data_IF_538251204639
#
_entry.id   IF_538251204639
#
_cell.length_a   1.000
_cell.length_b   1.000
_cell.length_c   1.000
_cell.angle_alpha   90.00
_cell.angle_beta   90.00
_cell.angle_gamma   90.00
#
_symmetry.space_group_name_H-M   'P 1'
#
loop_
_entity.id
_entity.type
_entity.pdbx_description
1 polymer ?
#
# COMPACT_ATOMS: atom_id res chain seq x y z
N UNK A 1 -4.51 14.31 25.42
CA UNK A 1 -4.81 12.89 25.51
C UNK A 1 -4.29 11.53 24.61
N UNK A 2 -4.14 11.51 23.27
CA UNK A 2 -3.17 10.45 22.30
C UNK A 2 -1.97 10.01 22.88
N UNK A 3 -0.79 11.27 23.36
CA UNK A 3 0.11 11.01 23.98
C UNK A 3 0.95 10.30 25.81
N UNK A 4 -0.24 10.58 26.03
CA UNK A 4 -0.76 9.53 27.70
C UNK A 4 -1.35 8.50 27.59
N UNK A 5 -1.90 7.99 26.90
CA UNK A 5 -2.25 6.55 26.55
C UNK A 5 -1.05 5.51 25.40
N UNK A 6 -0.66 6.68 24.53
CA UNK A 6 0.67 5.56 24.02
C UNK A 6 1.67 5.31 25.16
N UNK A 7 2.34 6.34 25.72
CA UNK A 7 3.11 6.59 26.31
C UNK A 7 2.57 5.41 27.73
N UNK A 8 1.57 4.90 28.04
CA UNK A 8 1.04 3.80 28.87
C UNK A 8 1.27 2.41 28.75
N UNK A 9 0.80 2.67 26.99
CA UNK A 9 0.98 0.89 26.60
C UNK A 9 2.35 1.36 26.21
N UNK A 10 3.01 1.69 26.19
CA UNK A 10 4.65 1.65 26.03
C UNK A 10 5.20 1.12 27.01
N UNK A 11 4.40 1.73 28.18
CA UNK A 11 4.88 0.99 29.36
C UNK A 11 4.95 -0.17 30.15
N UNK A 12 3.95 -0.62 29.76
CA UNK A 12 3.04 -2.09 29.84
C UNK A 12 3.35 -3.31 29.16
N UNK A 13 3.71 -2.44 27.58
CA UNK A 13 4.50 -3.25 27.18
C UNK A 13 6.37 -3.51 27.30
N UNK A 14 6.94 -2.80 27.44
CA UNK A 14 8.01 -2.67 27.94
C UNK A 14 8.53 -3.74 29.14
N UNK A 15 7.23 -3.45 30.17
CA UNK A 15 7.09 -4.93 31.17
C UNK A 15 7.15 -6.31 30.52
N UNK A 16 6.13 -6.26 29.78
CA UNK A 16 6.31 -7.11 29.41
C UNK A 16 7.07 -8.22 28.13
N UNK A 17 7.58 -7.08 27.05
CA UNK A 17 8.66 -7.34 26.61
C UNK A 17 9.86 -6.93 26.98
N UNK A 18 10.78 -6.74 28.09
CA UNK A 18 11.93 -6.25 28.40
C UNK A 18 12.73 -6.39 27.69
N UNK A 19 13.00 -7.62 26.14
CA UNK A 19 14.27 -8.24 25.90
C UNK A 19 14.15 -6.96 24.49
N UNK A 20 13.21 -6.31 24.18
CA UNK A 20 12.71 -5.78 22.78
C UNK A 20 13.61 -4.91 22.43
N UNK A 21 15.13 -4.55 21.45
CA UNK A 21 15.40 -3.44 21.14
C UNK A 21 14.71 -2.24 20.66
N UNK A 22 14.25 -2.40 19.83
CA UNK A 22 13.73 -1.02 19.43
C UNK A 22 11.95 -1.62 19.04
N UNK A 23 11.28 -0.10 19.22
CA UNK A 23 9.91 -0.02 19.48
C UNK A 23 9.55 1.41 18.58
N UNK A 24 9.02 0.94 17.57
CA UNK A 24 8.52 2.20 16.62
C UNK A 24 7.08 1.83 16.66
N UNK A 25 6.41 3.51 16.69
CA UNK A 25 5.17 3.77 16.23
C UNK A 25 4.56 3.99 15.02
N UNK A 26 3.69 4.25 13.70
CA UNK A 26 3.44 4.09 12.75
C UNK A 26 1.69 3.70 12.96
N UNK A 27 1.04 4.12 12.03
CA UNK A 27 0.07 4.13 10.96
C UNK A 27 -0.86 5.61 12.02
N UNK A 28 -2.08 5.18 12.35
CA UNK A 28 -2.87 6.13 11.93
C UNK A 28 -2.71 7.20 13.54
N UNK A 29 -2.02 6.45 14.67
CA UNK A 29 -1.93 6.72 15.98
C UNK A 29 -0.68 8.31 15.63
N UNK A 30 -0.19 8.27 14.31
CA UNK A 30 0.35 9.66 14.01
C UNK A 30 -0.06 10.62 13.12
N UNK A 31 -1.34 10.86 12.83
CA UNK A 31 -2.14 11.45 12.05
C UNK A 31 -3.00 12.20 12.65
N UNK A 32 -3.67 12.87 12.30
CA UNK A 32 -4.82 13.96 12.90
C UNK A 32 -6.34 13.01 12.51
N UNK A 33 -5.74 11.69 12.25
CA UNK A 33 -7.37 10.84 11.71
C UNK A 33 -7.41 9.76 13.00
N UNK A 34 -6.67 9.79 14.05
CA UNK A 34 -6.65 8.52 15.31
C UNK A 34 -7.82 9.64 15.96
N UNK A 35 -8.73 7.82 16.26
CA UNK A 35 -9.76 7.93 16.97
C UNK A 35 -9.34 7.34 18.35
N UNK A 36 -10.09 7.53 19.57
CA UNK A 36 -10.47 6.15 20.53
C UNK A 36 -10.20 5.04 19.92
N UNK A 37 -10.90 4.79 18.89
CA UNK A 37 -11.53 3.81 18.16
C UNK A 37 -10.42 2.71 17.67
N UNK A 38 -9.85 3.41 17.44
CA UNK A 38 -8.37 3.38 16.52
C UNK A 38 -7.37 2.70 17.13
N UNK A 39 -6.89 1.51 16.42
CA UNK A 39 -5.74 0.62 16.90
C UNK A 39 -4.45 1.51 16.74
N UNK A 40 -3.43 0.75 17.78
CA UNK A 40 -1.96 1.02 17.64
C UNK A 40 -1.09 0.29 17.74
N UNK A 41 -0.82 0.74 16.25
CA UNK A 41 0.28 -0.18 15.20
C UNK A 41 1.87 -0.08 15.64
N UNK A 42 2.29 -0.87 16.43
CA UNK A 42 3.85 -1.16 16.71
C UNK A 42 4.65 -2.16 15.62
N UNK A 43 5.97 -1.75 15.82
CA UNK A 43 7.03 -2.56 15.23
C UNK A 43 8.14 -2.79 16.35
N UNK A 44 8.27 -4.21 17.02
CA UNK A 44 9.35 -4.58 17.42
C UNK A 44 10.45 -5.22 16.55
N UNK A 45 11.48 -4.58 17.00
CA UNK A 45 12.76 -4.62 16.44
C UNK A 45 13.84 -5.31 17.27
N UNK A 46 14.05 -6.73 16.87
CA UNK A 46 15.40 -7.52 17.67
C UNK A 46 15.90 -8.28 17.33
N UNK A 47 17.34 -8.46 17.34
CA UNK A 47 18.27 -9.49 16.90
C UNK A 47 17.76 -11.36 16.81
N UNK A 48 16.91 -11.32 17.71
CA UNK A 48 16.13 -12.57 18.42
C UNK A 48 14.68 -12.72 17.49
N UNK A 49 14.31 -11.82 17.26
CA UNK A 49 12.98 -11.43 17.00
C UNK A 49 12.84 -12.12 14.94
N UNK A 50 11.79 -12.98 14.34
CA UNK A 50 11.52 -13.17 13.18
C UNK A 50 10.10 -12.31 12.54
N UNK A 51 9.81 -12.28 11.37
CA UNK A 51 8.48 -11.84 10.96
C UNK A 51 7.64 -12.57 11.63
N UNK A 52 6.56 -10.99 12.20
CA UNK A 52 5.77 -12.19 12.93
C UNK A 52 4.66 -11.33 13.31
N UNK A 53 3.25 -11.27 13.74
CA UNK A 53 2.23 -10.44 14.57
C UNK A 53 1.74 -10.97 15.95
N UNK A 54 1.87 -10.20 16.44
CA UNK A 54 1.28 -10.15 18.17
C UNK A 54 -0.20 -9.02 17.84
N UNK A 55 -1.48 -9.92 18.57
CA UNK A 55 -2.24 -8.32 18.66
C UNK A 55 -2.25 -8.84 20.01
N UNK A 56 -2.99 -7.74 21.01
CA UNK A 56 -3.23 -6.87 22.20
C UNK A 56 -4.30 -6.19 22.82
N UNK A 57 -4.54 -6.88 23.66
CA UNK A 57 -6.25 -5.53 23.84
C UNK A 57 -5.07 -4.73 25.23
N UNK A 58 -4.90 -4.09 25.53
CA UNK A 58 -4.37 -3.03 26.30
C UNK A 58 -5.28 -1.66 26.75
N UNK A 59 -5.73 -2.15 28.26
CA UNK A 59 -6.44 -1.24 28.51
C UNK A 59 -7.91 -0.55 27.21
N UNK A 60 -8.61 -1.35 26.81
CA UNK A 60 -9.64 -1.85 25.80
C UNK A 60 -9.11 -1.18 23.90
N UNK A 61 -7.80 -0.98 24.38
CA UNK A 61 -7.15 -0.89 23.30
C UNK A 61 -6.95 -1.44 22.25
N UNK A 62 -7.10 -1.80 21.18
CA UNK A 62 -6.16 -3.14 19.95
C UNK A 62 -4.65 -2.37 19.72
N UNK A 63 -4.02 -3.22 20.14
CA UNK A 63 -2.50 -3.05 19.63
C UNK A 63 -2.18 -3.95 18.90
N UNK A 64 -1.73 -3.79 17.78
CA UNK A 64 -1.26 -4.42 16.47
C UNK A 64 0.28 -3.93 16.43
N UNK A 65 0.87 -5.21 16.82
CA UNK A 65 2.42 -5.10 16.87
C UNK A 65 3.11 -6.37 15.66
N UNK A 66 3.98 -5.78 14.71
CA UNK A 66 4.43 -6.42 14.00
C UNK A 66 6.47 -6.80 14.48
N UNK A 67 6.24 -7.49 14.09
CA UNK A 67 8.37 -8.10 14.90
C UNK A 67 8.80 -8.46 13.64
N UNK A 68 9.98 -8.17 14.06
CA UNK A 68 11.20 -8.59 12.88
C UNK A 68 12.52 -8.25 13.39
N UNK A 69 13.81 -8.83 12.46
CA UNK A 69 15.42 -8.52 12.72
C UNK A 69 15.58 -7.25 12.21
N UNK A 70 16.80 -6.92 12.09
CA UNK A 70 16.99 -5.55 11.37
C UNK A 70 17.78 -6.22 10.03
N UNK A 71 18.15 -7.25 9.63
CA UNK A 71 18.78 -7.62 8.37
C UNK A 71 17.96 -8.21 7.64
N UNK A 72 16.36 -8.61 7.90
CA UNK A 72 14.87 -9.36 7.29
C UNK A 72 14.36 -7.87 6.79
N UNK A 73 14.80 -6.69 7.44
CA UNK A 73 14.42 -5.47 7.49
C UNK A 73 14.62 -4.49 6.20
N UNK A 74 16.00 -4.68 6.24
CA UNK A 74 16.99 -3.94 5.71
C UNK A 74 16.83 -5.22 4.14
N UNK A 75 16.84 -5.88 4.10
CA UNK A 75 16.06 -6.91 2.78
C UNK A 75 15.42 -6.80 2.27
N UNK A 76 13.96 -6.60 2.94
CA UNK A 76 12.49 -6.14 2.58
C UNK A 76 12.51 -4.61 1.67
N UNK A 77 13.40 -3.60 2.43
CA UNK A 77 13.74 -2.23 2.06
C UNK A 77 14.29 -2.24 0.69
N UNK A 78 15.24 -3.36 0.19
CA UNK A 78 15.79 -3.18 -0.70
C UNK A 78 15.43 -3.83 -1.68
N UNK A 79 14.60 -4.76 -1.85
CA UNK A 79 13.38 -5.67 -2.36
C UNK A 79 12.34 -5.00 -2.85
N UNK A 80 11.97 -3.74 -1.97
CA UNK A 80 10.88 -2.74 -2.34
C UNK A 80 11.28 -2.00 -3.76
N UNK A 81 12.60 -1.84 -3.62
CA UNK A 81 13.45 -0.79 -4.50
C UNK A 81 13.41 -1.11 -5.47
N UNK A 82 12.85 0.02 -6.96
CA UNK A 82 12.31 0.06 -8.14
C UNK A 82 11.19 -0.72 -8.48
N UNK A 83 10.77 -1.18 -7.64
CA UNK A 83 9.47 -2.39 -7.99
C UNK A 83 8.43 -1.36 -8.04
N UNK A 84 7.22 -1.59 -8.42
CA UNK A 84 5.72 -1.07 -8.72
C UNK A 84 4.91 -1.77 -7.97
N UNK A 85 5.73 -2.70 -6.98
CA UNK A 85 4.73 -2.98 -5.89
C UNK A 85 4.45 -1.92 -4.56
N UNK A 86 3.62 -2.21 -3.61
CA UNK A 86 3.51 -1.59 -2.68
C UNK A 86 4.46 -1.60 -1.60
N UNK A 87 5.08 -0.32 -1.65
CA UNK A 87 5.99 -0.22 -0.60
C UNK A 87 5.91 -0.40 0.93
N UNK A 88 4.99 -1.46 1.10
CA UNK A 88 5.07 -1.43 2.74
C UNK A 88 5.50 -1.15 3.79
N UNK A 89 6.76 -1.70 3.82
CA UNK A 89 7.93 -1.81 4.73
C UNK A 89 8.23 0.16 4.68
N UNK A 90 9.46 -0.06 3.81
CA UNK A 90 10.03 1.47 3.08
C UNK A 90 9.00 2.68 4.01
N UNK A 91 7.30 2.18 4.02
CA UNK A 91 6.51 3.48 4.09
C UNK A 91 6.28 3.43 5.29
N UNK A 92 6.21 2.22 6.02
CA UNK A 92 6.09 2.04 7.65
C UNK A 92 7.34 2.71 8.68
N UNK A 93 8.32 2.30 7.89
CA UNK A 93 9.80 2.94 8.20
C UNK A 93 10.13 4.28 8.45
N UNK A 94 9.74 5.10 7.02
CA UNK A 94 9.90 6.75 6.76
C UNK A 94 8.99 7.30 7.75
N UNK A 95 7.86 6.80 8.02
CA UNK A 95 6.81 7.77 8.73
C UNK A 95 6.57 7.36 10.20
N UNK A 96 7.19 6.31 10.54
CA UNK A 96 7.62 6.06 11.76
C UNK A 96 8.15 6.64 13.10
N UNK A 97 8.05 7.13 14.72
CA UNK A 97 8.48 7.77 15.51
C UNK A 97 8.70 6.68 16.31
N UNK A 98 10.30 7.03 16.71
CA UNK A 98 11.43 6.14 17.40
C UNK A 98 10.67 6.26 19.03
N UNK A 99 10.06 5.16 19.73
CA UNK A 99 9.51 5.00 21.11
C UNK A 99 10.18 4.40 21.91
N UNK A 100 11.55 3.97 21.71
CA UNK A 100 12.33 3.32 22.30
C UNK A 100 13.39 2.42 21.53
N UNK A 101 14.59 2.47 21.53
CA UNK A 101 15.52 1.94 20.66
C UNK A 101 16.96 1.71 21.71
N UNK A 102 17.83 0.31 21.81
CA UNK A 102 18.98 0.22 21.87
C UNK A 102 20.09 0.31 20.71
N UNK A 103 19.51 0.15 19.61
CA UNK A 103 20.46 0.40 18.41
C UNK A 103 20.17 1.89 17.28
N UNK A 104 20.42 2.58 18.39
CA UNK A 104 20.02 3.49 17.70
C UNK A 104 20.79 4.56 15.92
N UNK A 105 21.90 4.06 15.81
CA UNK A 105 22.34 3.95 14.56
C UNK A 105 22.08 2.96 13.32
N UNK A 106 21.56 1.58 13.67
CA UNK A 106 21.19 0.48 12.82
C UNK A 106 19.52 1.23 12.34
N UNK A 107 18.63 1.42 13.23
CA UNK A 107 17.21 2.09 12.99
C UNK A 107 17.16 3.16 12.16
N UNK A 108 18.33 4.29 12.57
CA UNK A 108 18.49 5.63 11.53
C UNK A 108 19.10 5.36 10.36
N UNK A 109 19.72 4.47 10.18
CA UNK A 109 20.18 3.62 8.81
C UNK A 109 19.04 3.01 7.90
N UNK A 110 18.08 2.03 8.58
CA UNK A 110 16.66 1.62 7.92
C UNK A 110 15.94 2.38 7.40
N UNK A 111 15.76 3.58 8.74
CA UNK A 111 14.79 4.80 8.26
C UNK A 111 15.12 5.87 6.92
N UNK A 112 16.48 6.06 6.99
CA UNK A 112 17.11 6.91 5.75
C UNK A 112 16.79 6.00 4.69
N UNK A 113 17.46 4.79 4.87
CA UNK A 113 17.41 3.67 3.17
C UNK A 113 15.77 3.50 2.96
N UNK A 114 15.00 3.01 3.57
CA UNK A 114 13.33 3.34 3.33
C UNK A 114 13.11 4.64 2.69
N UNK A 115 13.47 5.92 3.00
CA UNK A 115 13.19 7.39 2.86
C UNK A 115 13.91 6.95 1.53
N UNK A 116 14.93 7.29 1.19
CA UNK A 116 15.58 6.70 -0.40
C UNK A 116 14.65 5.58 -0.96
N UNK A 117 14.51 4.51 -0.62
CA UNK A 117 13.88 3.37 -1.64
C UNK A 117 12.08 4.15 -1.87
N UNK A 118 11.55 5.01 -1.27
CA UNK A 118 10.24 5.45 -1.48
C UNK A 118 10.28 6.96 -2.73
N UNK A 119 11.61 7.02 -2.43
CA UNK A 119 12.17 8.17 -3.87
C UNK A 119 12.40 7.11 -4.99
N UNK A 120 13.03 6.36 -4.98
CA UNK A 120 13.52 5.45 -6.39
C UNK A 120 12.31 5.36 -7.36
N UNK A 121 12.91 6.00 -8.40
CA UNK A 121 11.76 5.40 -9.63
C UNK A 121 11.44 4.17 -9.72
N UNK A 122 10.16 3.48 -10.37
CA UNK A 122 9.60 2.48 -10.60
C UNK A 122 10.54 2.12 -12.15
N UNK A 123 11.53 0.87 -11.84
CA UNK A 123 11.82 0.29 -12.58
C UNK A 123 10.91 -0.93 -13.48
N UNK A 124 10.36 -0.35 -15.23
CA UNK A 124 9.57 -0.87 -16.09
C UNK A 124 10.95 -1.01 -17.05
N UNK A 125 10.14 -1.92 -18.22
CA UNK A 125 10.61 -1.70 -19.48
C UNK A 125 9.68 -1.93 -20.48
N UNK A 126 9.83 -1.04 -21.87
CA UNK A 126 8.97 -1.35 -23.19
C UNK A 126 7.97 -2.38 -22.93
N UNK A 127 9.01 -3.66 -22.76
CA UNK A 127 7.73 -5.11 -22.83
C UNK A 127 6.60 -5.36 -21.29
N UNK A 128 6.94 -4.65 -20.10
CA UNK A 128 6.17 -4.31 -19.43
C UNK A 128 5.56 -3.21 -19.70
N UNK A 129 5.46 -2.48 -20.38
CA UNK A 129 4.14 -1.28 -20.38
C UNK A 129 3.19 -2.11 -21.89
N UNK A 130 4.02 -3.30 -23.24
CA UNK A 130 3.77 -3.64 -23.92
C UNK A 130 2.32 -4.65 -23.31
N UNK A 131 2.91 -5.12 -22.27
CA UNK A 131 2.33 -6.17 -21.54
C UNK A 131 1.21 -5.64 -20.99
N UNK A 132 1.39 -4.64 -20.31
CA UNK A 132 -0.26 -3.90 -19.92
C UNK A 132 -1.21 -3.69 -20.71
N UNK A 133 -1.25 -3.06 -21.60
CA UNK A 133 -1.19 -2.77 -22.77
C UNK A 133 -2.61 -4.18 -23.72
N UNK A 134 -1.81 -4.81 -23.45
CA UNK A 134 -1.87 -6.13 -24.03
C UNK A 134 -3.10 -6.89 -23.09
N UNK A 135 -2.97 -6.45 -21.63
CA UNK A 135 -3.95 -7.63 -20.73
C UNK A 135 -5.20 -6.61 -21.13
N UNK A 136 -4.88 -4.63 -21.01
CA UNK A 136 -5.73 -4.07 -20.66
C UNK A 136 -6.78 -4.53 -21.80
N UNK A 137 -6.19 -4.81 -22.86
CA UNK A 137 -7.40 -4.68 -23.80
C UNK A 137 -7.89 -5.83 -24.22
N UNK A 138 -7.11 -7.34 -24.31
CA UNK A 138 -7.63 -8.99 -23.69
C UNK A 138 -8.86 -8.92 -22.95
N UNK A 139 -8.45 -8.61 -21.91
CA UNK A 139 -9.78 -8.37 -20.73
C UNK A 139 -10.94 -6.95 -21.21
N UNK A 140 -11.03 -6.56 -21.55
CA UNK A 140 -11.82 -5.91 -21.99
C UNK A 140 -12.74 -6.41 -23.25
N UNK A 141 -12.28 -7.20 -24.24
CA UNK A 141 -12.65 -8.47 -25.05
C UNK A 141 -13.39 -9.45 -24.67
N UNK A 142 -12.80 -9.76 -23.40
CA UNK A 142 -13.94 -11.05 -22.58
C UNK A 142 -14.66 -9.91 -21.87
N UNK A 143 -14.52 -9.03 -20.94
CA UNK A 143 -15.84 -8.21 -20.55
C UNK A 143 -16.88 -8.18 -21.51
N UNK A 144 -16.43 -7.66 -22.60
CA UNK A 144 -17.98 -7.23 -24.13
C UNK A 144 -18.12 -8.31 -24.22
N UNK A 145 -17.41 -9.65 -24.34
CA UNK A 145 -18.16 -11.40 -24.37
C UNK A 145 -18.90 -11.52 -23.49
N UNK A 146 -18.87 -10.84 -21.79
CA UNK A 146 -19.92 -11.56 -20.99
C UNK A 146 -21.05 -10.39 -20.94
N UNK A 147 -20.82 -9.32 -21.07
CA UNK A 147 -21.79 -8.25 -20.86
C UNK A 147 -23.56 -9.16 -21.99
N UNK A 148 -22.50 -9.23 -23.54
CA UNK A 148 -23.46 -10.06 -24.52
C UNK A 148 -23.77 -11.72 -24.41
N UNK A 149 -23.20 -12.33 -23.64
CA UNK A 149 -24.17 -13.83 -22.95
C UNK A 149 -24.24 -13.98 -21.46
N UNK A 150 -24.41 -12.55 -21.26
CA UNK A 150 -25.50 -12.12 -19.48
C UNK A 150 -24.63 -13.11 -18.45
N UNK A 151 -23.28 -12.84 -19.00
CA UNK A 151 -22.23 -13.33 -17.52
C UNK A 151 -21.43 -12.73 -16.26
N UNK A 152 -22.62 -12.02 -15.44
CA UNK A 152 -22.25 -10.80 -14.59
C UNK A 152 -21.09 -11.12 -13.90
N UNK A 153 -20.95 -12.21 -13.45
CA UNK A 153 -19.85 -12.85 -12.79
C UNK A 153 -18.67 -12.43 -13.05
N UNK A 154 -18.40 -13.11 -14.72
CA UNK A 154 -17.00 -12.80 -14.73
C UNK A 154 -16.61 -11.61 -15.66
N UNK A 155 -17.72 -10.75 -16.12
CA UNK A 155 -17.55 -9.02 -16.47
C UNK A 155 -17.19 -8.38 -15.45
N UNK A 156 -17.30 -8.99 -14.15
CA UNK A 156 -16.74 -7.97 -13.03
C UNK A 156 -15.48 -8.68 -12.63
N UNK A 157 -14.86 -9.97 -12.88
CA UNK A 157 -13.74 -10.04 -12.74
C UNK A 157 -12.99 -9.72 -13.62
N UNK A 158 -13.40 -9.98 -14.93
CA UNK A 158 -12.68 -9.14 -16.23
C UNK A 158 -12.12 -7.99 -15.80
N UNK A 159 -13.61 -7.30 -15.91
CA UNK A 159 -13.61 -5.67 -15.66
C UNK A 159 -12.29 -4.97 -14.51
N UNK A 160 -12.03 -6.01 -12.96
CA UNK A 160 -10.92 -5.74 -12.36
C UNK A 160 -9.40 -6.21 -12.95
N UNK A 161 -9.20 -6.52 -13.30
CA UNK A 161 -8.02 -6.99 -14.49
C UNK A 161 -7.83 -5.70 -15.62
N UNK A 162 -8.49 -5.69 -15.86
CA UNK A 162 -8.64 -3.91 -16.94
C UNK A 162 -8.25 -2.82 -16.36
N UNK A 163 -9.18 -2.67 -14.93
CA UNK A 163 -8.54 -1.16 -14.23
C UNK A 163 -7.56 -1.68 -13.12
N UNK A 164 -7.03 -2.61 -12.88
CA UNK A 164 -5.70 -3.37 -12.43
C UNK A 164 -4.48 -2.86 -13.26
N UNK A 165 -4.86 -3.77 -14.53
CA UNK A 165 -3.32 -3.12 -15.21
C UNK A 165 -2.99 -1.58 -16.09
N UNK A 166 -4.41 -1.43 -16.08
CA UNK A 166 -4.76 0.34 -16.63
C UNK A 166 -3.53 1.40 -15.32
N UNK A 167 -4.40 1.08 -14.10
CA UNK A 167 -3.66 1.36 -13.17
C UNK A 167 -2.01 1.16 -12.85
N UNK A 168 -1.62 0.23 -12.78
CA UNK A 168 -0.28 -0.42 -13.00
C UNK A 168 0.84 0.62 -14.25
N UNK A 169 -0.03 0.65 -15.49
CA UNK A 169 0.64 0.87 -16.34
C UNK A 169 0.68 2.78 -16.21
N UNK A 170 -0.50 3.22 -15.44
CA UNK A 170 -0.36 4.97 -15.20
C UNK A 170 0.52 5.40 -14.00
N UNK A 171 0.38 4.28 -12.99
CA UNK A 171 1.33 4.56 -12.01
C UNK A 171 3.01 4.29 -12.32
N UNK A 172 3.45 3.24 -13.20
CA UNK A 172 4.39 2.74 -13.72
C UNK A 172 5.09 4.46 -14.74
N UNK A 173 3.83 4.67 -15.55
CA UNK A 173 4.74 5.78 -16.80
C UNK A 173 4.78 6.92 -15.99
N UNK A 174 4.02 7.18 -14.96
CA UNK A 174 4.55 8.32 -14.12
C UNK A 174 5.67 8.47 -13.21
N UNK A 175 6.43 7.37 -12.47
CA UNK A 175 7.65 7.04 -11.91
C UNK A 175 6.56 6.74 -10.26
N UNK A 176 5.58 5.99 -10.31
CA UNK A 176 4.69 5.66 -9.05
C UNK A 176 4.81 4.55 -8.54
N UNK A 177 5.08 4.17 -7.98
CA UNK A 177 4.97 2.40 -6.91
C UNK A 177 3.84 2.58 -6.37
N UNK A 178 2.97 1.38 -6.53
CA UNK A 178 1.52 1.13 -6.02
C UNK A 178 1.46 1.82 -4.64
N UNK A 179 0.44 2.65 -4.50
CA UNK A 179 0.53 2.87 -2.88
C UNK A 179 -0.75 2.27 -2.55
N UNK A 180 -0.74 2.36 -1.00
CA UNK A 180 -1.81 1.80 -0.18
C UNK A 180 -3.04 1.91 -0.85
N UNK A 181 -4.18 1.22 -0.41
CA UNK A 181 -5.22 1.64 -1.39
C UNK A 181 -5.94 2.59 -1.20
N UNK A 182 -5.94 2.93 0.01
CA UNK A 182 -6.75 4.25 0.86
C UNK A 182 -5.91 6.02 0.43
N UNK A 183 -4.68 5.12 0.06
CA UNK A 183 -3.88 7.30 -0.92
C UNK A 183 -4.23 6.43 -2.39
N UNK A 184 -4.60 5.64 -2.71
CA UNK A 184 -4.61 5.33 -4.21
C UNK A 184 -5.21 6.64 -5.24
N UNK A 185 -6.64 6.26 -4.66
CA UNK A 185 -7.41 8.16 -5.40
C UNK A 185 -6.48 9.20 -4.77
N UNK A 186 -6.16 9.80 -3.68
CA UNK A 186 -5.55 10.53 -3.87
C UNK A 186 -4.24 10.72 -4.63
N UNK A 187 -3.71 9.81 -5.25
CA UNK A 187 -2.20 10.32 -6.07
C UNK A 187 -2.88 10.06 -7.50
N UNK A 188 -4.05 9.16 -8.18
CA UNK A 188 -4.30 9.33 -9.13
C UNK A 188 -4.52 10.49 -9.55
N UNK A 189 -5.31 11.23 -8.23
CA UNK A 189 -5.75 12.72 -8.55
C UNK A 189 -4.94 13.63 -9.15
N UNK A 190 -3.41 13.26 -8.71
CA UNK A 190 -2.58 14.74 -8.46
C UNK A 190 -1.63 13.83 -10.21
N UNK A 191 -1.23 12.50 -10.85
CA UNK A 191 -0.82 11.97 -11.58
C UNK A 191 -1.27 12.08 -12.88
N UNK A 192 -2.71 11.62 -13.37
CA UNK A 192 -3.86 11.26 -13.73
C UNK A 192 -5.40 11.42 -13.60
N UNK A 193 -6.09 12.68 -13.10
CA UNK A 193 -6.76 13.28 -12.92
C UNK A 193 -8.41 12.69 -14.14
N UNK A 194 -7.92 12.71 -15.09
CA UNK A 194 -8.52 12.05 -16.12
C UNK A 194 -8.76 10.44 -16.46
N UNK A 195 -8.22 10.09 -15.98
CA UNK A 195 -8.09 8.41 -15.38
C UNK A 195 -8.46 8.32 -14.45
N UNK A 196 -8.70 8.43 -13.41
CA UNK A 196 -9.67 8.61 -12.62
C UNK A 196 -10.76 8.60 -12.44
N UNK A 197 -10.85 9.96 -13.41
CA UNK A 197 -12.86 10.29 -13.12
C UNK A 197 -12.99 8.67 -14.10
N UNK A 198 -12.35 8.55 -15.36
CA UNK A 198 -12.74 6.76 -15.67
C UNK A 198 -13.04 6.16 -14.64
N UNK A 199 -11.91 5.66 -13.99
CA UNK A 199 -12.32 4.66 -12.78
C UNK A 199 -13.92 4.61 -11.91
N UNK A 200 -14.07 6.42 -11.62
CA UNK A 200 -15.29 6.90 -10.66
C UNK A 200 -16.26 6.75 -11.75
N UNK A 201 -16.23 6.63 -13.04
CA UNK A 201 -17.35 6.54 -13.94
C UNK A 201 -18.08 5.19 -14.33
N UNK A 202 -17.34 4.02 -13.88
CA UNK A 202 -17.09 2.87 -13.49
C UNK A 202 -18.23 2.70 -12.02
N UNK A 203 -16.94 2.76 -10.93
CA UNK A 203 -18.05 2.78 -9.89
C UNK A 203 -19.03 3.55 -9.62
N UNK A 204 -19.62 4.24 -10.06
CA UNK A 204 -20.80 4.87 -10.26
C UNK A 204 -21.50 4.50 -11.04
N UNK A 205 -21.63 3.52 -12.01
CA UNK A 205 -22.16 3.45 -12.99
C UNK A 205 -23.25 2.65 -12.70
N UNK A 206 -24.54 2.24 -12.97
CA UNK A 206 -25.89 1.31 -12.32
C UNK A 206 -26.20 0.41 -12.81
N UNK A 207 -25.78 -0.18 -14.14
CA UNK A 207 -25.81 -0.79 -15.04
C UNK A 207 -24.46 -1.25 -15.43
N UNK A 208 -24.75 -2.33 -16.40
CA UNK A 208 -23.84 -3.22 -17.27
C UNK A 208 -23.02 -2.26 -18.32
N UNK A 209 -24.08 -1.91 -19.00
CA UNK A 209 -23.85 -1.32 -20.38
C UNK A 209 -23.34 0.03 -20.22
N UNK A 210 -23.05 0.89 -18.99
CA UNK A 210 -22.13 2.13 -18.84
C UNK A 210 -20.81 1.86 -17.75
N UNK A 211 -21.12 0.47 -17.36
CA UNK A 211 -19.61 0.17 -16.77
C UNK A 211 -19.04 -0.28 -18.11
N UNK A 212 -19.14 -0.71 -18.87
CA UNK A 212 -18.69 -1.36 -20.15
C UNK A 212 -18.19 -0.15 -21.03
N UNK A 213 -18.92 1.11 -20.62
CA UNK A 213 -18.77 2.00 -21.77
C UNK A 213 -17.26 3.17 -20.62
N UNK A 214 -17.28 2.49 -19.20
CA UNK A 214 -16.16 3.47 -18.96
C UNK A 214 -14.90 2.09 -19.18
N UNK A 215 -14.88 1.18 -18.85
CA UNK A 215 -14.32 0.21 -19.61
C UNK A 215 -13.52 0.31 -20.47
N UNK A 216 -14.17 0.91 -21.71
CA UNK A 216 -13.99 1.07 -22.83
C UNK A 216 -13.24 2.58 -23.00
N UNK A 217 -13.40 3.21 -22.55
CA UNK A 217 -12.86 4.91 -21.92
C UNK A 217 -11.28 4.26 -21.01
N UNK A 218 -11.60 3.88 -20.31
CA UNK A 218 -9.91 3.32 -19.37
C UNK A 218 -9.20 2.71 -20.53
N UNK A 219 -9.37 1.77 -21.31
CA UNK A 219 -8.74 0.84 -22.41
C UNK A 219 -8.27 1.92 -23.06
N UNK A 220 -8.96 2.81 -23.73
CA UNK A 220 -8.56 4.18 -24.88
C UNK A 220 -7.99 4.73 -24.45
N UNK A 221 -7.75 5.54 -23.10
CA UNK A 221 -6.91 6.23 -21.97
C UNK A 221 -5.78 5.45 -21.90
N UNK A 222 -5.16 4.10 -21.88
CA UNK A 222 -4.13 3.12 -21.97
C UNK A 222 -3.34 3.19 -22.97
N UNK A 223 -4.41 3.00 -24.41
CA UNK A 223 -3.64 3.09 -26.04
C UNK A 223 -3.11 4.51 -25.83
N UNK A 224 -3.05 6.06 -25.72
CA UNK A 224 -3.12 6.94 -25.92
C UNK A 224 -2.20 7.53 -25.35
N UNK A 225 -1.40 6.32 -24.28
CA UNK A 225 -0.20 6.59 -23.18
C UNK A 225 0.95 6.16 -23.75
#
# INVERSE_FOLDING_TARGET
>A
MQNSIIKNILNKISQKYPKIDTILLFGSALSSDWTEESDIDLYFIGKDLSDGRIDLIIDSIKVEIQTDNFNDLKTYIEDESGKLLNRNVSTMLATSEILKTESKEQIENLITLAKKTLKTPVDYTTEDVKMWKYSVNDYLEKSIKDVERGNIAAFYFDAHFVIQNATELILATNNHYFPQPKNLTHILEIISPEFLKNIEGYELATNLNDKLLSLQKIAKFCNLK
#
